data_IF_933375708796
#
_entry.id   IF_933375708796
#
_cell.length_a   1.000
_cell.length_b   1.000
_cell.length_c   1.000
_cell.angle_alpha   90.00
_cell.angle_beta   90.00
_cell.angle_gamma   90.00
#
_symmetry.space_group_name_H-M   'P 1'
#
loop_
_entity.id
_entity.type
_entity.pdbx_description
1 polymer ?
#
# COMPACT_ATOMS: atom_id res chain seq x y z
N UNK A 1 4.14 77.28 -43.68
CA UNK A 1 5.07 76.39 -43.82
C UNK A 1 4.86 75.62 -42.16
N UNK A 2 4.77 74.16 -42.14
CA UNK A 2 4.35 73.60 -40.71
C UNK A 2 4.53 72.20 -41.12
N UNK A 3 5.85 71.86 -40.51
CA UNK A 3 6.76 70.93 -41.00
C UNK A 3 6.17 69.20 -40.81
N UNK A 4 6.45 68.48 -41.42
CA UNK A 4 5.42 67.07 -41.41
C UNK A 4 6.70 66.38 -40.63
N UNK A 5 8.07 66.63 -40.40
CA UNK A 5 8.94 66.05 -39.81
C UNK A 5 8.43 66.46 -38.00
N UNK A 6 7.87 67.39 -37.78
CA UNK A 6 8.24 67.77 -35.84
C UNK A 6 7.24 66.80 -35.29
N UNK A 7 6.21 66.25 -36.42
CA UNK A 7 5.23 65.38 -35.92
C UNK A 7 5.82 63.91 -35.65
N UNK A 8 6.66 63.38 -36.22
CA UNK A 8 7.54 62.37 -36.62
C UNK A 8 8.68 62.36 -35.63
N UNK A 9 9.20 63.48 -35.29
CA UNK A 9 10.29 63.44 -33.96
C UNK A 9 9.45 63.46 -32.96
N UNK A 10 8.49 63.62 -32.69
CA UNK A 10 7.40 63.96 -31.33
C UNK A 10 7.16 62.54 -31.09
N UNK A 11 6.73 61.68 -32.12
CA UNK A 11 6.31 60.20 -32.14
C UNK A 11 7.70 59.31 -31.57
N UNK A 12 8.76 59.64 -32.25
CA UNK A 12 10.03 58.97 -32.08
C UNK A 12 10.45 59.14 -30.65
N UNK A 13 10.49 60.60 -29.70
CA UNK A 13 10.50 61.02 -28.81
C UNK A 13 10.09 59.77 -28.14
N UNK A 14 8.56 59.95 -27.66
CA UNK A 14 7.85 58.88 -27.36
C UNK A 14 8.36 57.28 -27.28
N UNK A 15 8.26 57.31 -28.58
CA UNK A 15 8.61 55.61 -28.42
C UNK A 15 9.95 55.25 -27.65
N UNK A 16 10.87 56.08 -28.01
CA UNK A 16 11.94 56.01 -26.70
C UNK A 16 11.50 56.29 -24.82
N UNK A 17 10.90 56.85 -24.94
CA UNK A 17 10.46 57.26 -23.58
C UNK A 17 9.89 56.18 -22.92
N UNK A 18 8.68 55.26 -24.10
CA UNK A 18 8.26 54.19 -23.63
C UNK A 18 8.86 53.03 -23.41
N UNK A 19 10.07 52.73 -24.32
CA UNK A 19 11.00 51.85 -24.29
C UNK A 19 12.08 51.81 -22.99
N UNK A 20 12.50 53.06 -22.76
CA UNK A 20 12.82 53.32 -21.59
C UNK A 20 12.15 52.60 -20.20
N UNK A 21 11.33 53.43 -20.56
CA UNK A 21 10.01 52.77 -19.25
C UNK A 21 10.04 51.47 -19.11
N UNK A 22 9.67 50.40 -19.95
CA UNK A 22 9.96 49.38 -20.02
C UNK A 22 11.08 48.77 -19.67
N UNK A 23 11.92 49.34 -20.25
CA UNK A 23 13.40 48.88 -19.77
C UNK A 23 14.04 48.72 -18.25
N UNK A 24 13.55 50.14 -18.15
CA UNK A 24 13.28 50.49 -16.31
C UNK A 24 12.76 49.15 -15.13
N UNK A 25 11.11 49.08 -15.95
CA UNK A 25 10.56 48.05 -15.22
C UNK A 25 10.55 46.72 -15.61
N UNK A 26 11.81 46.29 -16.55
CA UNK A 26 11.96 44.85 -16.49
C UNK A 26 13.21 44.54 -15.35
N UNK A 27 14.38 46.05 -15.78
CA UNK A 27 15.18 46.15 -14.84
C UNK A 27 15.00 45.91 -13.21
N UNK A 28 14.22 46.55 -13.01
CA UNK A 28 13.29 46.57 -11.39
C UNK A 28 12.62 44.92 -10.82
N UNK A 29 12.25 44.15 -11.67
CA UNK A 29 11.59 42.96 -11.92
C UNK A 29 12.79 42.07 -11.48
N UNK A 30 14.03 42.05 -11.95
CA UNK A 30 14.76 41.00 -12.43
C UNK A 30 15.59 41.35 -11.15
N UNK A 31 16.05 42.34 -10.22
CA UNK A 31 16.40 42.81 -9.48
C UNK A 31 15.36 41.91 -8.38
N UNK A 32 14.18 42.24 -8.01
CA UNK A 32 13.33 41.67 -6.40
C UNK A 32 13.40 40.32 -6.85
N UNK A 33 13.46 40.07 -8.01
CA UNK A 33 13.75 38.08 -8.52
C UNK A 33 15.09 37.97 -7.34
N UNK A 34 16.11 38.36 -7.89
CA UNK A 34 17.53 38.35 -7.49
C UNK A 34 17.09 38.41 -5.92
N UNK A 35 16.75 39.65 -5.89
CA UNK A 35 16.50 39.99 -3.98
C UNK A 35 15.88 38.64 -3.36
N UNK A 36 14.64 38.53 -3.74
CA UNK A 36 13.89 37.18 -3.31
C UNK A 36 14.21 36.02 -3.37
N UNK A 37 15.37 35.83 -4.14
CA UNK A 37 16.15 34.43 -4.51
C UNK A 37 17.00 34.41 -2.76
N UNK A 38 18.12 35.82 -3.03
CA UNK A 38 18.72 35.81 -2.18
C UNK A 38 18.25 35.71 -0.40
N UNK A 39 17.16 36.74 -0.11
CA UNK A 39 16.63 36.76 0.76
C UNK A 39 16.17 35.32 1.37
N UNK A 40 15.40 34.16 0.78
CA UNK A 40 15.39 32.62 0.90
C UNK A 40 16.05 31.75 1.26
N UNK A 41 17.47 32.26 0.19
CA UNK A 41 18.53 31.45 0.60
C UNK A 41 18.89 31.71 2.37
N UNK A 42 19.15 32.75 2.67
CA UNK A 42 19.73 33.11 3.82
C UNK A 42 18.57 32.72 5.01
N UNK A 43 17.29 32.70 4.96
CA UNK A 43 16.22 32.07 5.69
C UNK A 43 16.36 30.35 5.79
N UNK A 44 16.92 29.99 4.31
CA UNK A 44 16.94 28.50 4.92
C UNK A 44 18.41 28.06 5.41
N UNK A 45 19.28 28.91 5.15
CA UNK A 45 20.86 28.27 5.78
C UNK A 45 20.26 28.57 7.55
N UNK A 46 19.61 29.70 7.78
CA UNK A 46 19.39 29.89 8.99
C UNK A 46 18.58 29.03 9.73
N UNK A 47 17.66 28.04 9.14
CA UNK A 47 16.37 27.59 9.30
C UNK A 47 17.78 25.82 9.61
N UNK A 48 18.45 26.04 8.86
CA UNK A 48 19.43 24.63 8.68
C UNK A 48 20.14 24.80 9.99
N UNK A 49 21.02 25.75 10.63
CA UNK A 49 21.52 26.35 11.74
C UNK A 49 21.04 25.76 12.91
N UNK A 50 19.41 26.44 12.80
CA UNK A 50 19.18 25.90 13.76
C UNK A 50 18.31 24.59 14.11
N UNK A 51 18.26 23.54 13.27
CA UNK A 51 17.84 22.27 12.86
C UNK A 51 19.11 21.80 13.65
N UNK A 52 20.19 22.06 13.01
CA UNK A 52 21.60 20.99 13.35
C UNK A 52 22.39 21.52 14.77
N UNK A 53 21.85 22.45 15.30
CA UNK A 53 21.98 22.47 16.92
C UNK A 53 21.17 22.06 17.60
N UNK A 54 19.91 21.75 17.75
CA UNK A 54 18.73 21.39 18.09
C UNK A 54 19.21 19.64 18.15
N UNK A 55 19.73 19.38 16.84
CA UNK A 55 20.21 17.79 16.82
C UNK A 55 21.60 17.19 17.47
N UNK A 56 22.58 18.65 17.37
CA UNK A 56 23.44 17.75 18.39
C UNK A 56 23.40 18.29 19.75
N UNK A 57 22.38 18.90 20.29
CA UNK A 57 21.91 18.82 21.57
C UNK A 57 21.02 18.06 21.90
N UNK A 58 20.26 17.06 20.84
CA UNK A 58 19.81 15.75 21.19
C UNK A 58 20.47 14.69 21.52
N UNK A 59 21.69 14.39 20.45
CA UNK A 59 22.64 13.26 20.41
C UNK A 59 23.39 13.73 21.52
N UNK A 60 23.98 14.92 22.28
CA UNK A 60 24.40 14.84 23.45
C UNK A 60 23.67 14.78 24.55
N UNK A 61 22.18 14.96 24.38
CA UNK A 61 21.69 14.49 26.03
C UNK A 61 21.05 12.92 26.04
N UNK A 62 21.29 12.01 24.52
CA UNK A 62 20.67 10.46 24.33
C UNK A 62 22.20 9.75 24.02
N UNK A 63 23.47 10.19 24.03
CA UNK A 63 24.54 9.53 24.28
C UNK A 63 24.83 8.77 25.57
N UNK A 64 24.68 9.51 26.35
CA UNK A 64 24.90 9.34 27.95
C UNK A 64 23.31 8.27 28.18
N UNK A 65 22.67 7.99 27.64
CA UNK A 65 21.36 7.26 28.19
C UNK A 65 21.56 5.70 27.57
N UNK A 66 22.07 5.47 26.08
CA UNK A 66 22.72 4.04 26.02
C UNK A 66 23.60 3.01 26.87
N UNK A 67 24.29 3.51 27.88
CA UNK A 67 24.74 2.89 28.77
C UNK A 67 23.64 2.47 29.74
N UNK A 68 22.51 3.20 30.04
CA UNK A 68 21.93 3.09 31.54
C UNK A 68 21.14 2.06 30.62
N UNK A 69 20.72 2.52 29.58
CA UNK A 69 19.54 1.58 28.71
C UNK A 69 20.19 0.63 29.19
N UNK A 70 21.33 -0.16 28.33
CA UNK A 70 21.27 -1.22 28.28
C UNK A 70 21.88 -1.95 29.85
N UNK A 71 22.29 -1.37 30.66
CA UNK A 71 22.53 -2.16 31.81
C UNK A 71 21.19 -2.36 32.32
N UNK A 72 19.92 -1.85 32.39
CA UNK A 72 18.78 -2.12 32.58
C UNK A 72 18.62 -3.18 32.06
N UNK A 73 18.27 -3.54 30.50
CA UNK A 73 18.15 -4.07 29.71
C UNK A 73 18.45 -5.59 30.28
N UNK A 74 19.93 -5.64 30.33
CA UNK A 74 20.57 -6.51 31.09
C UNK A 74 19.97 -7.11 32.54
N UNK A 75 19.92 -6.08 33.49
CA UNK A 75 19.20 -6.55 34.86
C UNK A 75 18.17 -7.65 34.48
N UNK A 76 16.76 -6.86 33.77
CA UNK A 76 15.91 -7.49 33.70
C UNK A 76 15.30 -8.76 32.67
N UNK A 77 16.70 -8.59 31.80
CA UNK A 77 17.00 -10.38 31.48
C UNK A 77 17.09 -11.20 32.24
N UNK A 78 18.13 -11.20 33.13
CA UNK A 78 18.35 -11.54 34.40
C UNK A 78 17.50 -12.20 35.04
N UNK A 79 16.62 -11.22 35.67
CA UNK A 79 15.45 -11.45 36.00
C UNK A 79 14.38 -12.58 35.63
N UNK A 80 14.13 -12.31 34.63
CA UNK A 80 12.97 -13.18 33.62
C UNK A 80 13.66 -14.58 33.21
N UNK A 81 15.03 -14.79 33.09
CA UNK A 81 15.55 -16.20 32.88
C UNK A 81 15.55 -16.74 34.31
N UNK A 82 15.53 -16.13 35.12
CA UNK A 82 15.44 -16.75 36.98
C UNK A 82 14.17 -17.20 37.02
N UNK A 83 13.20 -16.44 36.61
CA UNK A 83 11.71 -16.62 37.05
C UNK A 83 11.60 -17.88 35.77
N UNK A 84 11.78 -17.20 34.81
CA UNK A 84 11.46 -19.07 33.58
C UNK A 84 12.09 -20.32 33.79
N UNK A 85 13.22 -20.14 34.75
CA UNK A 85 14.11 -21.07 35.16
C UNK A 85 13.13 -21.75 36.42
N UNK A 86 12.51 -21.11 37.07
CA UNK A 86 11.96 -21.51 38.35
C UNK A 86 10.31 -22.14 37.93
N UNK A 87 9.56 -21.45 37.08
CA UNK A 87 8.82 -21.81 36.28
C UNK A 87 8.47 -23.48 35.74
N UNK A 88 10.06 -23.62 35.49
CA UNK A 88 10.53 -24.63 34.10
C UNK A 88 10.93 -25.90 35.44
N UNK A 89 11.20 -25.75 36.24
CA UNK A 89 11.74 -26.39 37.43
C UNK A 89 10.72 -26.92 38.21
N UNK A 90 9.31 -26.09 37.99
CA UNK A 90 7.94 -26.57 38.80
C UNK A 90 7.07 -27.00 37.84
N UNK A 91 7.28 -26.94 36.71
CA UNK A 91 6.03 -27.33 35.66
C UNK A 91 6.90 -28.54 35.26
N UNK A 92 8.14 -29.20 35.02
CA UNK A 92 9.01 -30.01 34.77
C UNK A 92 7.80 -31.76 34.90
N UNK A 93 8.17 -32.11 36.14
CA UNK A 93 7.52 -33.18 36.28
C UNK A 93 5.66 -33.80 35.45
N UNK A 94 5.16 -32.59 35.96
CA UNK A 94 3.96 -32.81 35.49
C UNK A 94 3.56 -32.82 34.18
N UNK A 95 4.76 -31.91 33.22
CA UNK A 95 4.57 -31.98 31.89
C UNK A 95 5.29 -33.43 31.46
N UNK A 96 6.23 -33.93 32.01
CA UNK A 96 7.06 -35.55 31.35
C UNK A 96 5.73 -36.41 31.91
N UNK A 97 5.22 -36.01 32.91
CA UNK A 97 3.59 -36.97 33.21
C UNK A 97 2.68 -37.10 32.57
N UNK A 98 2.19 -36.22 31.72
CA UNK A 98 1.17 -35.57 30.59
C UNK A 98 1.61 -36.44 29.34
N UNK A 99 2.99 -36.24 29.08
CA UNK A 99 3.43 -36.65 27.89
C UNK A 99 3.73 -37.92 27.72
N UNK A 100 3.91 -38.92 28.72
CA UNK A 100 4.06 -40.60 28.95
C UNK A 100 2.49 -41.00 28.82
N UNK A 101 0.94 -39.86 29.13
CA UNK A 101 0.29 -40.86 29.01
C UNK A 101 -0.54 -40.55 27.95
N UNK A 102 0.23 -39.40 27.22
CA UNK A 102 -0.55 -38.88 25.61
C UNK A 102 0.41 -39.87 24.90
N UNK A 103 1.78 -40.75 24.78
CA UNK A 103 2.35 -41.06 24.22
C UNK A 103 1.83 -42.49 24.37
N UNK A 104 1.29 -43.29 25.49
CA UNK A 104 0.88 -44.49 25.39
C UNK A 104 -0.89 -44.30 24.88
N UNK A 105 -2.04 -43.22 25.20
CA UNK A 105 -2.68 -42.91 24.19
C UNK A 105 -2.56 -42.96 22.65
N UNK A 106 -1.85 -42.81 22.22
CA UNK A 106 -0.54 -42.48 20.70
C UNK A 106 -0.58 -44.16 20.13
N UNK A 107 -0.47 -45.28 21.11
CA UNK A 107 0.19 -46.53 20.21
C UNK A 107 -1.53 -47.21 19.86
N UNK A 108 -2.57 -46.65 20.02
CA UNK A 108 -3.60 -47.04 19.29
C UNK A 108 -4.32 -46.72 18.62
N UNK A 109 -4.18 -45.48 17.98
CA UNK A 109 -4.61 -44.19 17.09
C UNK A 109 -4.11 -44.19 15.72
N UNK A 110 -3.05 -45.31 15.34
CA UNK A 110 -2.47 -45.33 13.89
C UNK A 110 -3.10 -45.86 12.77
N UNK A 111 -4.05 -45.46 12.50
CA UNK A 111 -4.70 -45.56 11.04
C UNK A 111 -5.43 -44.34 10.46
N UNK A 112 -6.08 -43.79 11.74
CA UNK A 112 -6.98 -42.13 11.12
C UNK A 112 -6.45 -40.99 11.17
N UNK A 113 -4.93 -41.09 11.00
CA UNK A 113 -3.93 -39.76 11.53
C UNK A 113 -4.10 -39.26 9.94
N UNK A 114 -3.49 -40.38 9.12
CA UNK A 114 -3.17 -40.11 8.01
C UNK A 114 -3.78 -39.47 6.81
N UNK A 115 -5.60 -40.03 7.17
CA UNK A 115 -6.27 -39.11 6.41
C UNK A 115 -6.58 -37.80 6.54
N UNK A 116 -6.69 -37.50 7.70
CA UNK A 116 -7.00 -36.00 8.18
C UNK A 116 -5.83 -35.31 8.28
N UNK A 117 -4.50 -35.90 7.81
CA UNK A 117 -3.42 -34.87 7.88
C UNK A 117 -3.19 -34.86 5.81
N UNK A 118 -3.97 -35.80 5.23
CA UNK A 118 -4.26 -35.29 3.59
C UNK A 118 -5.17 -34.45 3.14
N UNK A 119 -6.36 -34.73 3.57
CA UNK A 119 -7.54 -34.04 4.18
C UNK A 119 -6.87 -32.47 4.44
N UNK A 120 -6.24 -32.22 5.78
CA UNK A 120 -5.39 -30.54 5.73
C UNK A 120 -4.62 -30.14 4.83
N UNK A 121 -3.71 -30.50 4.16
CA UNK A 121 -2.80 -30.30 3.32
C UNK A 121 -3.86 -29.65 1.63
N UNK A 122 -5.26 -30.26 1.33
CA UNK A 122 -5.80 -29.42 0.47
C UNK A 122 -7.03 -28.08 0.71
N UNK A 123 -7.17 -27.70 2.05
CA UNK A 123 -7.76 -27.08 2.13
C UNK A 123 -6.74 -25.41 2.29
N UNK A 124 -7.04 -24.26 1.37
CA UNK A 124 -6.48 -23.35 0.97
C UNK A 124 -6.41 -22.33 2.72
N UNK A 125 -4.92 -22.16 2.34
CA UNK A 125 -4.79 -21.33 3.55
C UNK A 125 -5.26 -19.57 3.39
N UNK A 126 -6.17 -19.11 4.51
CA UNK A 126 -6.57 -17.75 4.52
C UNK A 126 -5.01 -17.04 4.07
N UNK A 127 -5.34 -15.42 3.87
CA UNK A 127 -3.58 -14.73 3.55
C UNK A 127 -3.37 -14.73 4.74
N UNK A 128 -3.69 -14.40 6.24
CA UNK A 128 -3.18 -14.51 7.16
C UNK A 128 -1.99 -15.97 7.48
N UNK A 129 -2.71 -17.06 7.71
CA UNK A 129 -2.37 -17.85 7.42
C UNK A 129 -1.01 -18.23 6.35
N UNK A 130 -1.54 -17.54 5.10
CA UNK A 130 -0.27 -18.06 3.75
C UNK A 130 0.98 -17.35 4.43
N UNK A 131 0.57 -16.07 4.91
CA UNK A 131 2.02 -15.39 5.32
C UNK A 131 2.45 -15.99 6.15
N UNK A 132 1.85 -16.28 7.31
CA UNK A 132 2.77 -17.58 8.12
C UNK A 132 3.16 -18.50 7.82
N UNK A 133 2.68 -19.59 6.91
CA UNK A 133 3.11 -20.41 6.55
C UNK A 133 4.35 -20.11 5.42
N UNK A 134 4.10 -18.93 4.61
CA UNK A 134 5.40 -18.75 3.77
C UNK A 134 6.96 -18.55 4.36
N UNK A 135 7.13 -17.43 5.41
CA UNK A 135 7.55 -16.89 6.52
C UNK A 135 8.44 -17.84 7.32
N UNK A 136 7.65 -18.81 7.34
CA UNK A 136 8.43 -20.63 8.24
C UNK A 136 8.54 -21.36 7.32
N UNK A 137 8.54 -21.32 5.73
CA UNK A 137 9.42 -21.97 4.91
C UNK A 137 9.74 -20.93 3.57
N UNK A 138 10.50 -20.11 4.16
CA UNK A 138 10.77 -19.03 3.30
C UNK A 138 12.56 -19.53 2.85
N UNK A 139 13.30 -19.18 1.72
CA UNK A 139 14.52 -19.38 1.51
C UNK A 139 15.18 -18.33 1.20
N UNK A 140 14.69 -16.92 0.30
CA UNK A 140 14.83 -15.61 -0.34
C UNK A 140 14.47 -14.75 0.28
N UNK A 141 13.90 -15.02 1.41
CA UNK A 141 13.07 -13.54 2.63
C UNK A 141 13.89 -14.08 3.85
N UNK A 142 13.99 -12.75 4.51
CA UNK A 142 13.61 -13.22 6.18
C UNK A 142 13.27 -12.12 6.57
N UNK A 143 12.05 -12.40 7.75
CA UNK A 143 11.88 -11.43 8.43
C UNK A 143 12.73 -10.80 9.95
N UNK A 144 12.84 -9.72 10.09
CA UNK A 144 13.39 -9.13 10.92
C UNK A 144 12.59 -8.55 12.24
N UNK A 145 12.58 -8.89 13.76
CA UNK A 145 11.61 -8.80 14.70
C UNK A 145 11.88 -6.92 15.32
N UNK A 146 13.54 -6.66 15.05
CA UNK A 146 14.02 -5.10 15.07
C UNK A 146 13.28 -3.99 14.08
N UNK A 147 12.80 -4.60 13.08
CA UNK A 147 12.46 -3.70 11.70
C UNK A 147 11.81 -4.02 12.03
N UNK A 148 10.70 -4.64 12.34
CA UNK A 148 9.05 -5.02 12.43
C UNK A 148 9.14 -3.74 13.55
N UNK A 149 9.60 -4.10 14.66
CA UNK A 149 9.18 -3.05 15.90
C UNK A 149 9.75 -1.65 15.36
N UNK A 150 11.10 -1.15 14.94
CA UNK A 150 10.91 -0.04 14.15
C UNK A 150 9.55 0.67 13.23
N UNK A 151 9.13 -0.35 12.80
CA UNK A 151 7.77 0.13 11.55
C UNK A 151 6.83 0.04 12.80
N UNK A 152 6.59 -0.25 13.23
CA UNK A 152 5.53 -0.51 14.47
C UNK A 152 5.95 0.75 15.22
N UNK A 153 6.06 1.54 15.50
CA UNK A 153 6.68 2.83 16.14
C UNK A 153 6.34 3.77 15.62
N UNK A 154 6.94 4.02 13.97
CA UNK A 154 6.87 4.95 13.12
C UNK A 154 4.96 5.03 13.01
N UNK A 155 4.23 3.91 12.18
CA UNK A 155 2.99 3.92 12.83
C UNK A 155 2.48 4.62 14.07
N UNK A 156 2.94 4.27 14.76
CA UNK A 156 2.13 4.66 16.27
C UNK A 156 2.57 6.01 16.08
N UNK A 157 3.72 6.28 16.18
CA UNK A 157 4.04 8.04 15.60
C UNK A 157 2.96 8.82 14.82
N UNK A 158 2.61 8.51 13.59
CA UNK A 158 1.62 8.67 12.51
C UNK A 158 0.15 8.66 13.05
N UNK A 159 -0.11 7.67 14.10
CA UNK A 159 -1.48 7.94 14.42
C UNK A 159 -1.32 8.82 15.80
N UNK A 160 -0.16 8.86 16.59
CA UNK A 160 -0.52 10.01 17.94
C UNK A 160 -0.65 11.57 17.43
N UNK A 161 0.02 12.14 15.80
CA UNK A 161 0.28 13.30 15.66
C UNK A 161 -1.08 13.28 14.62
N UNK A 162 -1.85 12.23 14.80
CA UNK A 162 -3.12 12.48 13.47
C UNK A 162 -2.67 12.62 11.77
N UNK A 163 -1.56 12.60 11.50
CA UNK A 163 -1.05 12.06 10.39
C UNK A 163 -1.93 10.98 9.91
N UNK A 164 -1.92 9.89 10.11
CA UNK A 164 -2.33 8.38 10.31
C UNK A 164 -3.90 8.87 10.77
N UNK A 165 -5.16 8.78 9.72
CA UNK A 165 -6.43 8.67 9.89
C UNK A 165 -7.12 8.06 8.57
N UNK A 166 -8.22 7.55 9.36
CA UNK A 166 -9.00 6.45 7.98
C UNK A 166 -9.83 8.13 7.38
N UNK A 167 -9.91 9.55 7.65
CA UNK A 167 -10.10 10.47 6.91
C UNK A 167 -9.07 10.87 6.14
N UNK A 168 -7.93 10.64 6.21
CA UNK A 168 -6.75 11.62 5.87
C UNK A 168 -6.45 10.96 4.56
N UNK A 169 -6.61 9.84 4.10
CA UNK A 169 -6.72 8.73 2.89
C UNK A 169 -6.54 9.37 1.54
N UNK A 170 -5.13 9.87 1.64
CA UNK A 170 -4.59 10.64 -0.03
C UNK A 170 -5.45 10.07 -1.05
N UNK A 171 -6.10 8.81 -1.48
CA UNK A 171 -6.99 8.76 -2.49
C UNK A 171 -8.35 8.83 -2.57
N UNK A 172 -8.85 9.50 -0.98
CA UNK A 172 -10.43 10.89 -1.02
C UNK A 172 -10.17 11.42 -1.83
N UNK A 173 -9.41 12.40 -2.54
CA UNK A 173 -9.46 13.35 -3.84
C UNK A 173 -10.01 12.43 -4.95
N UNK A 174 -9.62 11.45 -5.50
CA UNK A 174 -10.14 10.57 -6.44
C UNK A 174 -11.26 10.17 -6.40
N UNK A 175 -11.61 9.39 -5.79
CA UNK A 175 -12.51 8.52 -4.98
C UNK A 175 -14.24 9.62 -4.66
N UNK A 176 -15.07 8.91 -5.50
CA UNK A 176 -16.32 9.06 -4.82
C UNK A 176 -16.89 9.39 -3.70
N UNK A 177 -18.02 10.34 -3.68
CA UNK A 177 -18.42 10.36 -2.46
C UNK A 177 -19.06 9.11 -1.84
N UNK A 178 -19.76 8.89 -0.58
CA UNK A 178 -20.53 7.78 -0.13
C UNK A 178 -21.79 7.85 -0.43
N UNK A 179 -21.96 9.57 -0.96
CA UNK A 179 -23.99 9.95 -0.99
C UNK A 179 -23.90 9.93 -2.42
N UNK A 180 -23.19 9.69 -3.22
CA UNK A 180 -22.76 9.29 -4.65
C UNK A 180 -23.44 7.92 -5.41
N UNK A 181 -24.65 7.58 -6.01
CA UNK A 181 -25.11 6.90 -6.46
C UNK A 181 -23.88 6.14 -7.30
N UNK A 182 -23.33 6.16 -7.54
CA UNK A 182 -22.71 5.61 -8.32
C UNK A 182 -20.95 4.87 -7.77
N UNK A 183 -20.97 5.22 -6.07
CA UNK A 183 -19.93 5.29 -5.42
C UNK A 183 -19.24 3.66 -5.78
N UNK A 184 -20.69 2.85 -5.56
CA UNK A 184 -19.80 1.59 -5.70
C UNK A 184 -19.88 0.85 -6.46
N UNK A 185 -20.39 0.99 -7.63
CA UNK A 185 -19.90 0.60 -8.94
C UNK A 185 -18.53 0.99 -9.33
N UNK A 186 -18.41 2.29 -9.26
CA UNK A 186 -16.86 3.15 -9.59
C UNK A 186 -15.71 2.16 -8.42
N UNK A 187 -16.05 2.03 -7.39
CA UNK A 187 -14.94 1.27 -6.66
C UNK A 187 -14.43 0.20 -7.08
N UNK A 188 -15.85 -0.85 -7.10
CA UNK A 188 -15.79 -2.05 -7.70
C UNK A 188 -14.93 -2.10 -9.19
N UNK A 189 -15.32 -1.14 -10.04
CA UNK A 189 -14.57 -0.81 -11.67
C UNK A 189 -13.34 -0.80 -11.60
N UNK A 190 -12.71 0.05 -10.02
CA UNK A 190 -11.32 0.71 -10.00
C UNK A 190 -10.73 -0.24 -9.55
N UNK A 191 -11.00 -1.53 -8.69
CA UNK A 191 -10.22 -2.64 -8.30
C UNK A 191 -10.24 -3.48 -9.24
N UNK A 192 -11.40 -3.50 -9.85
CA UNK A 192 -11.38 -4.35 -10.99
C UNK A 192 -10.19 -4.15 -12.28
N UNK A 193 -9.62 -2.93 -12.43
CA UNK A 193 -8.26 -2.41 -13.15
C UNK A 193 -7.28 -2.07 -12.31
N UNK A 194 -7.24 -2.73 -10.67
CA UNK A 194 -6.05 -2.02 -9.67
C UNK A 194 -5.19 -3.47 -9.91
N UNK A 195 -4.40 -2.72 -11.14
CA UNK A 195 -3.43 -4.12 -10.79
C UNK A 195 -2.16 -3.68 -12.08
N UNK A 196 -0.71 -3.83 -12.52
CA UNK A 196 0.30 -3.38 -13.29
C UNK A 196 0.41 -2.28 -13.78
N UNK A 197 1.01 -1.27 -13.04
CA UNK A 197 1.01 0.42 -13.63
C UNK A 197 2.56 0.33 -14.04
N UNK A 198 3.49 -0.76 -13.63
CA UNK A 198 4.64 -0.98 -14.10
C UNK A 198 5.17 -1.10 -15.70
N UNK A 199 5.88 -0.39 -16.27
CA UNK A 199 6.02 -0.78 -17.77
C UNK A 199 8.23 -1.16 -17.73
N UNK A 200 8.24 -2.36 -18.76
CA UNK A 200 9.41 -2.77 -18.78
C UNK A 200 10.55 -1.54 -19.92
N UNK A 201 11.34 -1.52 -19.22
CA UNK A 201 12.59 -0.94 -19.37
C UNK A 201 12.61 0.55 -18.97
N UNK A 202 13.60 0.69 -19.28
CA UNK A 202 13.65 2.95 -19.01
C UNK A 202 12.79 3.53 -20.56
N UNK A 203 11.01 2.95 -20.04
CA UNK A 203 10.41 3.95 -21.06
C UNK A 203 10.59 5.24 -20.89
N UNK A 204 11.39 6.13 -21.28
CA UNK A 204 11.17 7.51 -20.37
C UNK A 204 10.07 7.97 -20.30
N UNK A 205 8.98 7.38 -20.45
CA UNK A 205 7.34 8.08 -19.98
C UNK A 205 6.64 7.11 -19.34
N UNK A 206 6.43 7.15 -18.28
CA UNK A 206 5.39 6.26 -17.63
C UNK A 206 4.01 6.88 -17.98
N UNK A 207 3.45 5.64 -17.97
CA UNK A 207 2.04 5.87 -18.46
C UNK A 207 1.29 6.99 -17.47
N UNK A 208 0.81 7.91 -17.90
CA UNK A 208 0.34 9.25 -17.21
C UNK A 208 -1.25 9.45 -17.86
N UNK A 209 -1.89 10.14 -16.89
CA UNK A 209 -3.42 10.64 -16.86
C UNK A 209 -3.32 11.86 -16.19
N UNK A 210 -3.59 13.01 -17.11
CA UNK A 210 -4.06 14.26 -16.31
C UNK A 210 -3.20 14.62 -15.46
N UNK A 211 -1.56 14.47 -15.64
CA UNK A 211 -0.73 14.27 -14.94
C UNK A 211 -0.09 13.64 -14.00
N UNK A 212 -0.84 12.33 -13.24
CA UNK A 212 -1.23 11.69 -12.69
C UNK A 212 -0.26 10.29 -13.17
N UNK A 213 0.03 9.40 -12.45
CA UNK A 213 0.75 8.10 -12.59
C UNK A 213 0.28 7.20 -11.94
N UNK A 214 0.21 5.85 -12.00
CA UNK A 214 -0.05 4.45 -11.55
C UNK A 214 -1.34 4.49 -11.18
N UNK A 215 -1.99 3.89 -10.06
CA UNK A 215 -3.00 4.29 -9.45
C UNK A 215 -4.14 5.70 -9.53
N UNK A 216 -3.34 6.64 -9.23
CA UNK A 216 -4.12 7.90 -9.46
C UNK A 216 -4.51 8.28 -11.20
N UNK A 217 -3.46 7.83 -12.19
CA UNK A 217 -3.68 7.69 -13.28
C UNK A 217 -4.58 6.83 -13.94
N UNK A 218 -4.90 6.02 -13.23
CA UNK A 218 -6.25 5.14 -13.72
C UNK A 218 -7.00 5.94 -13.28
N UNK A 219 -7.34 6.28 -11.52
CA UNK A 219 -8.50 7.01 -10.96
C UNK A 219 -8.66 8.36 -12.13
N UNK A 220 -8.15 8.83 -12.51
CA UNK A 220 -7.87 10.21 -13.03
C UNK A 220 -8.62 10.02 -14.82
N UNK A 221 -7.92 8.58 -15.33
CA UNK A 221 -8.44 8.46 -16.72
C UNK A 221 -10.13 8.14 -16.72
N UNK A 222 -10.67 7.03 -15.26
CA UNK A 222 -11.93 7.03 -14.96
C UNK A 222 -12.68 8.10 -14.74
N UNK A 223 -12.26 8.77 -14.24
CA UNK A 223 -12.92 10.61 -13.72
C UNK A 223 -12.85 11.39 -15.01
N UNK A 224 -12.14 11.26 -15.83
CA UNK A 224 -12.34 11.97 -17.12
C UNK A 224 -13.39 11.38 -18.27
N UNK A 225 -13.18 9.67 -17.98
CA UNK A 225 -13.91 9.37 -19.23
C UNK A 225 -15.84 9.48 -18.87
N UNK A 226 -16.15 9.83 -17.11
CA UNK A 226 -17.43 10.10 -16.46
C UNK A 226 -17.72 11.74 -16.82
N UNK A 227 -16.41 12.63 -16.66
CA UNK A 227 -16.85 13.81 -17.06
C UNK A 227 -17.45 14.21 -18.77
N UNK A 228 -16.49 13.12 -19.46
CA UNK A 228 -17.22 13.07 -20.83
C UNK A 228 -18.48 12.35 -21.15
N UNK A 229 -19.14 12.19 -20.02
CA UNK A 229 -20.64 11.39 -20.29
C UNK A 229 -20.15 9.80 -20.40
N UNK A 230 -19.29 9.30 -20.60
CA UNK A 230 -19.13 8.11 -20.25
C UNK A 230 -19.27 7.07 -19.42
N UNK A 231 -20.75 6.04 -19.66
CA UNK A 231 -21.30 5.64 -18.40
C UNK A 231 -20.38 4.58 -18.06
N UNK A 232 -19.06 4.64 -17.35
CA UNK A 232 -18.00 3.63 -17.34
C UNK A 232 -18.31 2.90 -16.23
N UNK A 233 -19.13 3.58 -15.17
CA UNK A 233 -19.52 2.40 -14.02
C UNK A 233 -20.24 2.12 -14.21
N UNK A 234 -21.10 1.63 -15.22
CA UNK A 234 -22.27 0.66 -15.41
C UNK A 234 -21.71 -0.50 -16.10
N UNK A 235 -22.14 -1.64 -15.91
CA UNK A 235 -21.33 -3.29 -15.67
C UNK A 235 -22.42 -3.27 -17.30
N UNK A 236 -23.55 -2.86 -17.74
CA UNK A 236 -24.46 -3.19 -19.00
C UNK A 236 -22.76 -2.74 -20.26
N UNK A 237 -22.43 -1.60 -20.05
CA UNK A 237 -21.78 -0.69 -20.54
C UNK A 237 -20.15 -1.43 -20.74
N UNK A 238 -19.45 -1.50 -19.94
CA UNK A 238 -18.15 -2.39 -19.48
C UNK A 238 -18.13 -3.73 -20.02
N UNK A 239 -19.36 -4.66 -19.68
CA UNK A 239 -19.64 -6.06 -20.30
C UNK A 239 -19.60 -6.24 -21.50
N UNK A 240 -19.67 -5.36 -22.34
CA UNK A 240 -19.18 -5.20 -23.90
C UNK A 240 -18.34 -4.24 -24.61
N UNK A 241 -17.69 -3.84 -24.17
CA UNK A 241 -16.69 -2.86 -24.03
C UNK A 241 -15.72 -3.09 -24.95
N UNK A 242 -15.68 -2.25 -26.14
CA UNK A 242 -14.39 -3.24 -26.94
C UNK A 242 -13.04 -2.48 -27.11
N UNK A 243 -11.68 -2.62 -27.30
CA UNK A 243 -10.56 -2.64 -27.00
C UNK A 243 -10.55 -1.34 -27.51
N UNK A 244 -11.46 -0.58 -28.42
CA UNK A 244 -10.65 0.61 -28.87
C UNK A 244 -11.19 2.02 -28.12
N UNK A 245 -12.49 1.50 -27.12
CA UNK A 245 -13.01 2.29 -26.02
C UNK A 245 -12.27 2.14 -25.14
N UNK A 246 -11.51 1.04 -24.39
CA UNK A 246 -10.73 0.88 -23.50
C UNK A 246 -9.97 1.97 -23.69
N UNK A 247 -9.22 1.48 -24.61
CA UNK A 247 -7.68 2.46 -25.36
C UNK A 247 -7.86 3.87 -24.82
N UNK A 248 -8.97 4.58 -25.42
CA UNK A 248 -9.13 5.60 -25.85
C UNK A 248 -9.68 6.33 -24.27
N UNK A 249 -10.44 5.55 -23.37
CA UNK A 249 -10.51 6.37 -21.78
C UNK A 249 -9.29 6.14 -21.39
N UNK A 250 -8.56 5.31 -21.17
CA UNK A 250 -7.26 5.00 -20.88
C UNK A 250 -5.91 5.42 -21.11
N UNK A 251 -6.35 6.62 -22.28
CA UNK A 251 -5.58 7.61 -23.31
C UNK A 251 -4.45 8.08 -22.20
N UNK A 252 -2.85 8.21 -22.52
CA UNK A 252 -2.08 8.58 -22.28
C UNK A 252 -1.90 10.27 -22.43
N UNK A 253 -1.35 10.76 -21.30
CA UNK A 253 -1.20 12.12 -21.97
C UNK A 253 -0.31 12.24 -22.82
N UNK A 254 0.66 11.63 -23.46
CA UNK A 254 1.58 12.21 -25.13
C UNK A 254 0.99 10.94 -25.78
N UNK A 255 -0.55 10.61 -25.68
CA UNK A 255 -1.03 9.65 -26.82
C UNK A 255 -0.62 8.19 -27.21
N UNK A 256 0.64 8.00 -26.99
CA UNK A 256 1.38 7.16 -27.07
C UNK A 256 1.67 5.69 -26.49
N UNK A 257 1.98 6.13 -24.91
CA UNK A 257 1.98 5.48 -23.72
C UNK A 257 1.07 4.45 -23.15
N UNK A 258 1.37 3.42 -23.94
CA UNK A 258 -0.30 2.14 -23.14
C UNK A 258 0.26 2.04 -22.28
N UNK A 259 -0.94 1.96 -21.27
CA UNK A 259 -1.45 1.19 -19.82
C UNK A 259 -0.99 -0.64 -20.59
N UNK A 260 -0.02 -1.29 -19.57
CA UNK A 260 0.21 -1.99 -19.37
C UNK A 260 -1.00 -3.13 -19.06
N UNK A 261 -1.27 -4.14 -19.94
CA UNK A 261 -1.90 -5.37 -19.86
C UNK A 261 -3.52 -4.97 -20.21
N UNK A 262 -3.52 -4.16 -21.10
CA UNK A 262 -5.07 -3.95 -22.01
C UNK A 262 -6.28 -5.04 -22.21
N UNK A 263 -4.97 -5.75 -22.90
CA UNK A 263 -6.25 -7.24 -23.07
C UNK A 263 -6.87 -7.67 -21.60
N UNK A 264 -5.94 -8.12 -20.91
CA UNK A 264 -6.03 -8.69 -19.76
C UNK A 264 -7.66 -7.95 -19.03
N UNK A 265 -7.47 -6.80 -19.09
CA UNK A 265 -7.98 -5.27 -18.67
C UNK A 265 -9.78 -5.33 -18.95
N UNK A 266 -9.93 -5.43 -20.29
CA UNK A 266 -11.20 -6.19 -20.96
C UNK A 266 -11.54 -7.62 -20.66
N UNK A 267 -10.79 -8.27 -20.84
CA UNK A 267 -11.14 -9.75 -19.75
C UNK A 267 -11.73 -10.00 -18.92
N UNK A 268 -10.96 -8.57 -17.59
CA UNK A 268 -11.48 -8.69 -16.06
C UNK A 268 -13.01 -7.93 -16.51
N UNK A 269 -13.15 -6.95 -17.33
CA UNK A 269 -14.42 -6.33 -17.29
C UNK A 269 -15.61 -7.03 -17.59
N UNK A 270 -15.25 -7.53 -18.69
CA UNK A 270 -15.94 -8.55 -19.63
C UNK A 270 -16.73 -9.25 -18.55
N UNK A 271 -15.42 -10.16 -17.53
CA UNK A 271 -15.92 -11.15 -16.59
C UNK A 271 -16.69 -10.69 -15.53
N UNK A 272 -16.47 -9.52 -14.57
CA UNK A 272 -17.29 -9.26 -13.66
C UNK A 272 -18.74 -8.06 -13.76
N UNK A 273 -18.47 -7.49 -15.41
CA UNK A 273 -19.58 -6.94 -15.61
C UNK A 273 -20.77 -8.20 -16.21
N UNK A 274 -20.25 -9.47 -16.75
CA UNK A 274 -21.42 -10.29 -17.31
C UNK A 274 -22.08 -11.31 -16.06
N UNK A 275 -20.70 -11.26 -14.47
CA UNK A 275 -21.72 -11.65 -13.25
C UNK A 275 -22.56 -10.84 -12.60
N UNK A 276 -22.07 -9.28 -13.08
CA UNK A 276 -23.38 -8.35 -11.93
C UNK A 276 -24.79 -8.36 -12.36
N UNK A 277 -25.00 -8.79 -13.80
CA UNK A 277 -25.68 -8.46 -14.80
C UNK A 277 -27.07 -9.58 -14.79
N UNK A 278 -25.94 -10.97 -14.45
CA UNK A 278 -26.48 -12.48 -13.95
C UNK A 278 -26.97 -12.22 -12.76
N UNK A 279 -26.54 -12.29 -11.72
CA UNK A 279 -26.83 -12.39 -10.18
C UNK A 279 -27.26 -11.14 -9.38
N UNK A 280 -26.76 -10.05 -9.64
CA UNK A 280 -26.67 -8.92 -8.93
C UNK A 280 -27.23 -7.61 -9.18
N UNK A 281 -28.08 -7.82 -10.42
CA UNK A 281 -28.82 -6.37 -10.88
C UNK A 281 -28.41 -5.51 -11.61
N UNK A 282 -26.29 -5.84 -11.96
CA UNK A 282 -25.82 -5.01 -12.76
C UNK A 282 -25.26 -3.93 -11.18
N UNK A 283 -25.28 -4.15 -9.95
CA UNK A 283 -24.77 -3.37 -9.25
C UNK A 283 -23.93 -4.26 -8.15
N UNK A 284 -23.05 -3.55 -7.73
CA UNK A 284 -21.86 -4.32 -6.82
C UNK A 284 -22.63 -3.96 -5.43
N UNK A 285 -23.27 -3.22 -5.38
CA UNK A 285 -23.84 -2.60 -3.47
C UNK A 285 -24.41 -4.49 -3.31
N UNK A 286 -25.39 -5.04 -4.17
CA UNK A 286 -25.91 -6.21 -4.23
C UNK A 286 -25.28 -7.37 -3.34
N UNK A 287 -23.97 -7.45 -3.69
CA UNK A 287 -22.64 -7.96 -3.88
C UNK A 287 -22.22 -7.79 -1.95
N UNK A 288 -22.28 -6.59 -2.14
CA UNK A 288 -21.96 -6.31 -0.06
C UNK A 288 -23.34 -6.78 0.50
N UNK A 289 -24.35 -6.44 0.19
CA UNK A 289 -25.26 -6.77 0.80
C UNK A 289 -25.32 -7.69 1.39
N UNK A 290 -25.49 -9.04 0.23
CA UNK A 290 -25.22 -10.59 0.35
C UNK A 290 -24.29 -10.94 1.52
N UNK A 291 -23.07 -10.04 1.57
CA UNK A 291 -22.33 -10.18 2.38
C UNK A 291 -22.81 -10.01 4.35
N UNK A 292 -23.86 -8.83 4.57
CA UNK A 292 -24.59 -9.39 5.67
C UNK A 292 -23.36 -8.49 7.05
N UNK A 293 -22.68 -7.46 5.78
CA UNK A 293 -21.50 -6.90 7.14
C UNK A 293 -20.33 -7.77 7.42
N UNK A 294 -20.34 -9.10 6.91
CA UNK A 294 -19.20 -9.90 7.21
C UNK A 294 -18.02 -9.71 5.81
N UNK A 295 -16.75 -9.03 6.53
CA UNK A 295 -15.61 -8.63 5.46
C UNK A 295 -15.21 -9.95 4.92
N UNK A 296 -15.52 -11.65 5.70
CA UNK A 296 -14.50 -12.88 5.32
C UNK A 296 -15.98 -13.42 4.47
N UNK A 297 -17.45 -13.06 4.68
CA UNK A 297 -18.59 -13.62 3.47
C UNK A 297 -18.17 -12.63 2.00
N UNK A 298 -17.77 -11.46 2.40
CA UNK A 298 -17.70 -10.36 1.15
C UNK A 298 -16.26 -10.97 0.79
N UNK A 299 -15.33 -11.54 0.88
CA UNK A 299 -13.83 -11.56 0.46
C UNK A 299 -14.60 -13.44 -0.37
N UNK A 300 -15.45 -13.93 0.39
CA UNK A 300 -15.16 -15.18 0.05
C UNK A 300 -16.07 -15.25 -1.63
N UNK A 301 -17.36 -14.15 -1.61
CA UNK A 301 -18.27 -13.66 -2.51
C UNK A 301 -17.40 -13.43 -3.33
N UNK A 302 -16.10 -12.27 -3.47
CA UNK A 302 -15.73 -11.74 -4.69
C UNK A 302 -14.63 -12.97 -5.19
N UNK A 303 -14.17 -13.80 -3.75
CA UNK A 303 -12.79 -14.74 -5.62
C UNK A 303 -13.51 -16.14 -5.65
N UNK A 304 -15.35 -16.43 -5.48
CA UNK A 304 -15.75 -17.32 -5.78
C UNK A 304 -16.50 -16.98 -7.56
N UNK A 305 -17.53 -15.63 -7.21
CA UNK A 305 -18.32 -15.14 -8.52
C UNK A 305 -17.23 -14.53 -9.12
N UNK A 306 -15.97 -13.99 -9.15
CA UNK A 306 -14.95 -12.88 -9.52
C UNK A 306 -13.91 -13.38 -9.38
N UNK A 307 -13.07 -14.23 -10.57
CA UNK A 307 -12.06 -15.38 -11.01
C UNK A 307 -11.38 -14.03 -11.14
N UNK A 308 -11.28 -13.11 -11.54
CA UNK A 308 -9.59 -11.97 -11.85
C UNK A 308 -9.57 -12.07 -10.24
N UNK A 309 -10.04 -11.76 -9.43
CA UNK A 309 -9.63 -11.49 -7.90
C UNK A 309 -9.13 -12.46 -7.15
N UNK A 310 -8.88 -13.95 -7.92
CA UNK A 310 -8.87 -15.03 -7.53
C UNK A 310 -7.23 -15.12 -7.22
N UNK A 311 -6.49 -14.09 -6.00
CA UNK A 311 -5.00 -14.38 -6.53
C UNK A 311 -4.42 -15.49 -5.04
N UNK A 312 -3.71 -16.65 -6.09
CA UNK A 312 -3.72 -17.53 -5.41
C UNK A 312 -2.11 -18.33 -5.89
N UNK A 313 -2.00 -19.23 -4.46
CA UNK A 313 0.14 -20.03 -5.63
C UNK A 313 -0.08 -21.03 -4.79
N UNK A 314 0.74 -22.03 -5.52
CA UNK A 314 1.02 -23.14 -4.81
C UNK A 314 2.46 -22.88 -4.37
N UNK A 315 2.61 -23.25 -3.17
CA UNK A 315 3.85 -22.90 -2.37
C UNK A 315 4.57 -23.84 -1.37
N UNK A 316 5.51 -24.82 -1.51
CA UNK A 316 6.00 -26.21 -1.18
C UNK A 316 4.74 -27.12 -0.56
N UNK A 317 4.07 -27.34 -1.93
CA UNK A 317 3.27 -28.19 -1.69
C UNK A 317 1.79 -27.77 -0.60
N UNK A 318 1.61 -26.81 -0.42
CA UNK A 318 0.65 -25.93 0.34
C UNK A 318 0.08 -24.83 -0.75
N UNK A 319 -1.78 -24.88 -0.65
CA UNK A 319 -2.06 -24.03 -1.17
C UNK A 319 -2.08 -22.68 -0.59
N UNK A 320 -1.91 -21.83 -1.20
CA UNK A 320 -1.77 -20.55 -0.30
C UNK A 320 -2.76 -19.20 -1.36
N UNK A 321 -2.79 -18.71 -0.35
CA UNK A 321 -3.77 -17.35 -0.79
C UNK A 321 -3.29 -15.65 -0.40
N UNK A 322 -3.55 -15.02 -1.47
CA UNK A 322 -2.89 -13.37 -1.44
C UNK A 322 -4.68 -12.65 -1.17
N UNK A 323 -5.03 -12.64 -2.20
CA UNK A 323 -6.34 -12.07 -2.65
C UNK A 323 -6.07 -10.69 -2.50
N UNK A 324 -4.73 -10.03 -2.85
CA UNK A 324 -4.72 -8.73 -2.98
C UNK A 324 -5.78 -7.91 -3.32
N UNK A 325 -6.04 -8.04 -4.50
CA UNK A 325 -7.20 -6.61 -4.81
C UNK A 325 -8.61 -7.18 -4.32
N UNK A 326 -9.14 -8.29 -3.87
CA UNK A 326 -10.21 -8.47 -2.98
C UNK A 326 -10.06 -8.12 -1.97
N UNK A 327 -8.75 -8.31 -1.34
CA UNK A 327 -8.69 -7.00 0.20
C UNK A 327 -8.73 -5.85 -0.17
N UNK A 328 -8.24 -5.39 -0.82
CA UNK A 328 -8.48 -3.67 -1.48
C UNK A 328 -9.72 -3.59 -1.21
N UNK A 329 -10.65 -4.05 -2.32
CA UNK A 329 -12.08 -3.82 -2.77
C UNK A 329 -12.70 -3.69 -1.40
N UNK A 330 -12.39 -4.58 -0.38
CA UNK A 330 -13.00 -4.32 1.07
C UNK A 330 -12.47 -3.12 1.51
N UNK A 331 -11.38 -3.25 1.76
CA UNK A 331 -10.29 -1.97 2.44
C UNK A 331 -11.39 -0.57 1.78
N UNK A 332 -11.56 -0.59 0.36
CA UNK A 332 -12.20 1.16 -0.36
C UNK A 332 -12.99 1.10 -0.16
N UNK A 333 -13.59 0.27 0.30
CA UNK A 333 -15.34 0.18 0.94
C UNK A 333 -15.82 0.57 2.20
N UNK A 334 -14.57 -0.29 3.13
CA UNK A 334 -14.49 0.31 3.82
C UNK A 334 -14.16 2.07 4.68
N UNK A 335 -13.15 2.25 4.20
CA UNK A 335 -12.85 3.33 3.72
C UNK A 335 -13.85 4.84 2.85
N UNK A 336 -14.52 4.21 2.24
CA UNK A 336 -15.44 5.18 0.93
C UNK A 336 -16.60 5.07 2.53
N UNK A 337 -17.14 4.48 2.86
CA UNK A 337 -17.76 4.76 4.20
C UNK A 337 -17.65 4.99 5.65
N UNK A 338 -16.20 5.20 5.69
CA UNK A 338 -16.09 5.46 7.04
C UNK A 338 -16.05 4.50 8.37
N UNK A 339 -16.35 3.40 7.62
CA UNK A 339 -16.86 2.33 8.49
C UNK A 339 -17.92 1.75 9.11
N UNK A 340 -19.26 3.11 8.03
CA UNK A 340 -20.28 2.94 8.52
C UNK A 340 -21.38 2.61 7.54
N UNK A 341 -22.58 2.06 7.50
CA UNK A 341 -23.31 1.58 6.45
C UNK A 341 -22.98 0.69 5.98
N UNK A 342 -22.76 0.73 4.66
CA UNK A 342 -22.08 -0.44 3.50
C UNK A 342 -20.78 -0.98 4.24
N UNK A 343 -19.90 -0.02 4.74
CA UNK A 343 -18.29 0.10 5.28
C UNK A 343 -18.37 -0.86 6.33
N UNK A 344 -19.48 -0.91 7.31
CA UNK A 344 -19.33 -1.63 8.37
C UNK A 344 -19.75 -2.97 8.66
N UNK A 345 -18.04 -3.38 8.94
CA UNK A 345 -18.00 -4.99 9.11
C UNK A 345 -17.44 -5.26 10.31
N UNK A 346 -17.74 -6.29 10.60
CA UNK A 346 -18.03 -6.83 12.22
C UNK A 346 -16.67 -7.44 12.88
N UNK A 347 -16.39 -8.36 11.38
CA UNK A 347 -14.76 -9.31 11.49
C UNK A 347 -13.96 -8.76 10.81
N UNK A 348 -14.11 -7.45 10.44
CA UNK A 348 -12.60 -7.07 9.30
C UNK A 348 -11.70 -7.11 9.90
N UNK A 349 -11.10 -6.53 11.17
CA UNK A 349 -9.72 -6.65 11.95
C UNK A 349 -9.03 -7.73 11.62
N UNK A 350 -9.81 -8.88 11.91
CA UNK A 350 -9.23 -10.75 11.94
C UNK A 350 -9.40 -11.00 10.05
N UNK A 351 -10.15 -10.48 9.42
CA UNK A 351 -10.13 -11.26 7.75
C UNK A 351 -8.99 -10.70 7.36
N UNK A 352 -8.99 -9.15 7.07
CA UNK A 352 -8.49 -8.43 6.00
C UNK A 352 -7.18 -8.04 6.47
N UNK A 353 -6.12 -8.60 5.76
CA UNK A 353 -4.91 -8.65 5.87
C UNK A 353 -4.24 -6.95 4.97
N UNK A 354 -2.99 -6.88 5.25
CA UNK A 354 -1.93 -5.69 4.35
C UNK A 354 -2.21 -6.16 2.87
N UNK A 355 -2.29 -4.83 1.81
CA UNK A 355 -2.15 -5.36 0.31
C UNK A 355 -1.18 -5.99 0.05
N UNK A 356 -0.79 -7.07 -0.34
CA UNK A 356 0.67 -7.23 -1.05
C UNK A 356 1.13 -7.08 -2.09
N UNK A 357 1.46 -5.42 -2.40
CA UNK A 357 1.63 -4.70 -3.84
C UNK A 357 3.20 -4.83 -3.90
N UNK A 358 3.50 -4.69 -5.13
CA UNK A 358 4.68 -4.35 -5.61
C UNK A 358 5.91 -3.75 -5.21
N UNK A 359 5.55 -2.63 -4.49
CA UNK A 359 5.82 -1.62 -4.25
C UNK A 359 6.21 -1.23 -2.56
N UNK A 360 5.37 -1.93 -2.15
CA UNK A 360 5.31 -1.69 -0.56
C UNK A 360 6.75 -2.23 -0.08
N UNK A 361 6.78 -3.78 -0.36
CA UNK A 361 8.16 -3.88 0.32
C UNK A 361 9.41 -3.68 0.17
N UNK A 362 9.06 -2.23 -0.79
CA UNK A 362 10.78 -1.18 -0.69
C UNK A 362 10.64 -0.65 0.86
N UNK A 363 9.56 -0.27 1.86
CA UNK A 363 9.29 0.14 2.94
C UNK A 363 9.71 -0.91 3.84
N UNK A 364 9.34 -1.81 3.43
CA UNK A 364 9.39 -2.94 4.65
C UNK A 364 11.16 -3.19 4.50
N UNK A 365 12.04 -3.05 3.72
CA UNK A 365 13.17 -3.64 3.59
C UNK A 365 13.95 -2.17 4.38
N UNK A 366 13.55 -1.25 4.18
CA UNK A 366 14.38 0.17 4.43
C UNK A 366 13.89 -0.02 5.88
N UNK A 367 13.27 -0.17 6.49
CA UNK A 367 12.90 -0.09 7.92
C UNK A 367 13.87 -1.07 8.63
N UNK A 368 14.17 -2.76 7.44
CA UNK A 368 14.73 -3.43 8.38
C UNK A 368 14.10 -4.68 8.48
N UNK A 369 12.59 -4.75 8.26
CA UNK A 369 11.70 -5.68 8.86
C UNK A 369 11.83 -6.62 8.10
N UNK A 370 12.32 -6.16 6.44
CA UNK A 370 12.37 -7.68 5.29
C UNK A 370 13.66 -7.66 5.07
N UNK A 371 14.43 -8.57 4.64
CA UNK A 371 15.85 -9.19 4.19
C UNK A 371 15.50 -9.78 3.17
N UNK A 372 16.20 -9.50 2.02
CA UNK A 372 16.25 -10.22 0.94
C UNK A 372 17.89 -11.05 0.83
N UNK A 373 17.61 -12.23 0.33
CA UNK A 373 18.61 -13.02 0.01
C UNK A 373 19.99 -12.25 -1.08
N UNK A 374 20.95 -12.55 -0.64
CA UNK A 374 21.89 -11.94 -1.84
C UNK A 374 21.62 -12.26 -3.24
N UNK A 375 21.25 -13.51 -4.13
CA UNK A 375 20.59 -14.34 -5.16
C UNK A 375 19.02 -13.30 -5.61
N UNK A 376 18.39 -12.93 -4.31
CA UNK A 376 16.99 -12.44 -4.95
C UNK A 376 17.72 -10.72 -4.81
N UNK A 377 18.38 -10.16 -4.21
CA UNK A 377 18.77 -8.90 -4.34
C UNK A 377 19.51 -8.65 -5.66
N UNK A 378 19.85 -9.55 -5.93
CA UNK A 378 20.91 -9.23 -7.44
C UNK A 378 19.65 -9.58 -8.40
N UNK A 379 19.17 -10.69 -8.46
CA UNK A 379 18.27 -10.70 -9.54
C UNK A 379 17.42 -9.37 -9.61
N UNK A 380 16.68 -8.84 -8.22
CA UNK A 380 16.10 -7.93 -8.52
C UNK A 380 16.76 -6.28 -9.01
N UNK A 381 18.02 -6.23 -8.48
CA UNK A 381 19.03 -5.37 -9.49
C UNK A 381 19.05 -5.44 -10.71
N UNK A 382 19.09 -6.30 -10.81
CA UNK A 382 18.86 -6.67 -13.07
C UNK A 382 17.86 -6.72 -13.64
N UNK A 383 17.22 -5.91 -12.65
CA UNK A 383 15.78 -6.26 -13.33
C UNK A 383 14.57 -7.04 -13.66
N UNK A 384 15.04 -8.38 -12.93
CA UNK A 384 14.29 -9.70 -13.64
C UNK A 384 13.37 -9.71 -13.23
N UNK A 385 12.09 -9.90 -14.24
CA UNK A 385 10.78 -10.19 -14.03
C UNK A 385 10.54 -11.59 -13.48
N UNK A 386 9.99 -11.62 -12.52
CA UNK A 386 9.56 -12.99 -11.95
C UNK A 386 8.39 -13.42 -12.12
N UNK A 387 7.80 -14.53 -12.21
CA UNK A 387 6.62 -14.95 -12.74
C UNK A 387 5.32 -14.85 -11.65
N UNK A 388 4.12 -14.68 -11.87
CA UNK A 388 3.14 -14.46 -10.60
C UNK A 388 2.87 -16.56 -10.30
N UNK A 389 3.14 -16.37 -8.58
CA UNK A 389 3.15 -17.71 -8.38
C UNK A 389 4.91 -18.60 -8.45
N UNK A 390 5.74 -17.52 -9.15
CA UNK A 390 6.98 -18.04 -8.57
C UNK A 390 7.57 -17.97 -7.17
N UNK A 391 8.02 -18.93 -6.65
CA UNK A 391 8.47 -18.97 -5.24
C UNK A 391 9.33 -17.68 -4.43
N UNK A 392 9.77 -17.37 -5.57
CA UNK A 392 10.48 -15.78 -4.93
C UNK A 392 9.71 -14.79 -4.76
N UNK A 393 8.85 -14.52 -5.99
CA UNK A 393 7.49 -13.67 -5.98
C UNK A 393 6.29 -13.38 -4.36
N UNK A 394 5.95 -15.28 -3.90
CA UNK A 394 5.15 -15.43 -3.20
C UNK A 394 5.71 -15.46 -1.87
N UNK A 395 7.11 -15.46 -2.06
CA UNK A 395 8.18 -15.33 -0.56
C UNK A 395 7.72 -13.66 -0.05
N UNK A 396 8.18 -12.71 -1.07
CA UNK A 396 8.02 -11.62 -0.98
C UNK A 396 6.89 -10.82 -0.51
N UNK A 397 6.03 -11.58 -1.09
CA UNK A 397 4.01 -11.44 -0.73
C UNK A 397 3.61 -11.67 0.58
N UNK A 398 3.78 -12.82 1.06
CA UNK A 398 3.89 -13.93 1.87
C UNK A 398 4.39 -13.23 3.24
N UNK A 399 5.62 -12.31 3.35
CA UNK A 399 6.71 -11.74 4.22
C UNK A 399 5.88 -10.85 4.43
N UNK A 400 5.80 -10.10 3.39
CA UNK A 400 5.15 -8.43 3.43
C UNK A 400 3.68 -8.67 4.21
N UNK A 401 2.62 -9.75 4.13
CA UNK A 401 1.47 -10.12 5.14
C UNK A 401 1.76 -9.74 6.74
N UNK A 402 2.97 -11.10 6.88
CA UNK A 402 3.36 -11.53 7.97
C UNK A 402 4.25 -10.83 8.59
N UNK A 403 4.72 -9.79 8.13
CA UNK A 403 5.27 -8.20 8.95
C UNK A 403 4.61 -7.46 9.09
N UNK A 404 3.04 -7.10 8.58
CA UNK A 404 2.07 -6.29 8.74
C UNK A 404 0.89 -6.72 9.70
N UNK A 405 0.75 -8.09 9.96
CA UNK A 405 -0.03 -8.52 11.20
C UNK A 405 0.77 -8.70 12.41
N UNK A 406 2.04 -9.06 12.40
CA UNK A 406 3.02 -8.70 13.97
C UNK A 406 3.18 -7.39 14.06
N UNK A 407 2.85 -6.34 12.87
CA UNK A 407 3.46 -4.72 13.30
C UNK A 407 2.16 -4.17 13.59
N UNK A 408 0.68 -5.16 13.60
CA UNK A 408 -0.64 -4.52 14.56
C UNK A 408 -0.51 -5.19 15.78
N UNK A 409 -0.35 -6.75 15.43
CA UNK A 409 -0.31 -7.15 17.43
C UNK A 409 0.83 -5.55 18.26
N UNK A 410 1.74 -5.27 17.59
CA UNK A 410 2.67 -4.28 18.75
C UNK A 410 2.08 -3.27 18.68
N UNK A 411 1.41 -3.03 17.71
CA UNK A 411 0.70 -1.50 17.53
C UNK A 411 -0.16 -1.32 18.51
N UNK A 412 -0.96 -2.24 18.18
CA UNK A 412 -2.59 -2.16 19.50
C UNK A 412 -1.60 -2.47 20.78
N UNK A 413 -1.03 -3.44 21.15
CA UNK A 413 -0.41 -3.75 22.61
C UNK A 413 0.32 -2.39 23.24
N UNK A 414 1.29 -1.44 22.29
CA UNK A 414 1.85 -0.75 22.67
C UNK A 414 0.84 0.76 22.86
N UNK A 415 -0.09 0.65 22.14
CA UNK A 415 -1.32 1.95 22.07
C UNK A 415 -1.73 1.69 23.71
N UNK A 416 -2.57 0.22 23.70
CA UNK A 416 -3.31 -0.54 25.02
C UNK A 416 -2.91 0.08 26.20
N UNK A 417 -1.21 -0.05 25.96
CA UNK A 417 -0.38 0.02 27.21
C UNK A 417 -0.32 1.22 27.80
N UNK A 418 0.42 2.34 26.74
CA UNK A 418 0.46 3.34 26.50
C UNK A 418 -0.15 4.67 26.21
N UNK A 419 -0.94 4.39 25.81
CA UNK A 419 -1.97 5.65 25.26
C UNK A 419 -3.56 4.91 25.30
N UNK A 420 -3.80 5.38 26.51
CA UNK A 420 -5.01 4.57 26.54
C UNK A 420 -6.55 5.45 25.77
N UNK A 421 -5.68 6.80 25.95
CA UNK A 421 -6.99 7.78 25.14
C UNK A 421 -7.27 7.25 23.19
N UNK A 422 -5.83 6.65 23.06
CA UNK A 422 -6.35 6.35 21.51
C UNK A 422 -7.27 5.38 21.13
N UNK A 423 -8.39 5.93 20.14
CA UNK A 423 -9.26 4.93 19.82
C UNK A 423 -8.17 3.73 18.77
N UNK A 424 -8.76 2.52 19.43
CA UNK A 424 -8.56 1.12 18.34
C UNK A 424 -8.91 0.70 17.27
N UNK A 425 -10.65 1.64 17.19
CA UNK A 425 -11.47 0.98 16.54
C UNK A 425 -10.79 0.50 14.94
N UNK A 426 -9.85 1.92 14.35
CA UNK A 426 -9.64 1.96 13.46
C UNK A 426 -8.33 1.63 13.13
N UNK A 427 -7.45 1.16 14.60
CA UNK A 427 -6.04 0.74 14.07
C UNK A 427 -5.97 -0.56 13.44
N UNK A 428 -6.02 -0.98 11.85
CA UNK A 428 -6.36 -2.17 11.89
C UNK A 428 -5.09 -2.11 10.25
N UNK A 429 -5.28 -3.51 9.62
CA UNK A 429 -4.00 -3.81 8.63
C UNK A 429 -3.94 -3.06 7.24
N UNK A 430 -5.26 -2.18 7.49
CA UNK A 430 -5.84 -1.33 5.97
C UNK A 430 -5.09 -0.32 6.43
N UNK A 431 -4.88 0.14 7.57
CA UNK A 431 -4.67 1.83 8.17
C UNK A 431 -2.79 1.51 8.21
N UNK A 432 -2.39 0.89 8.49
CA UNK A 432 -0.88 0.42 8.33
C UNK A 432 -0.44 0.13 7.05
N UNK A 433 -1.34 -0.56 6.08
CA UNK A 433 -1.10 -0.60 4.45
C UNK A 433 -0.93 0.72 3.97
N UNK A 434 -2.03 1.42 4.08
CA UNK A 434 -2.02 3.26 3.74
C UNK A 434 -0.89 3.41 3.76
N UNK A 435 -0.71 3.64 5.24
CA UNK A 435 1.03 4.47 5.76
C UNK A 435 2.19 3.91 5.05
N UNK A 436 2.48 2.62 4.50
CA UNK A 436 3.55 2.07 3.66
C UNK A 436 3.38 2.72 2.26
N UNK A 437 1.82 2.58 2.37
CA UNK A 437 1.73 3.15 0.51
C UNK A 437 2.16 4.93 0.23
N UNK A 438 1.86 5.69 1.55
CA UNK A 438 1.99 6.76 1.57
C UNK A 438 3.58 7.03 1.72
N UNK A 439 3.93 6.37 2.65
CA UNK A 439 5.57 6.77 2.84
C UNK A 439 6.53 5.99 1.61
N UNK A 440 5.78 5.27 1.28
CA UNK A 440 6.87 4.91 -0.03
C UNK A 440 6.09 6.16 -1.21
N UNK A 441 5.41 6.76 -1.58
CA UNK A 441 5.19 7.56 -2.06
C UNK A 441 6.08 9.18 -1.90
N UNK A 442 6.29 9.41 -0.37
CA UNK A 442 6.41 10.51 0.26
C UNK A 442 8.37 10.55 -0.22
N UNK A 443 8.68 9.04 -0.20
CA UNK A 443 10.10 8.71 0.06
C UNK A 443 11.02 8.36 -1.18
N UNK A 444 9.87 8.22 -2.60
CA UNK A 444 10.17 7.34 -3.44
C UNK A 444 11.87 7.91 -3.65
N UNK A 445 12.31 8.68 -3.59
CA UNK A 445 13.92 9.44 -4.10
C UNK A 445 14.69 8.41 -3.06
N UNK A 446 14.44 8.64 -1.82
CA UNK A 446 15.52 8.09 -0.75
C UNK A 446 15.05 6.42 -0.70
N UNK A 447 14.18 5.65 -1.02
CA UNK A 447 14.15 4.48 -1.38
C UNK A 447 14.55 3.86 -3.11
N UNK A 448 14.86 4.60 -3.61
CA UNK A 448 14.72 4.32 -5.09
C UNK A 448 16.44 3.20 -5.06
N UNK A 449 17.13 3.25 -3.77
CA UNK A 449 18.21 1.84 -4.09
C UNK A 449 17.64 0.74 -3.54
N UNK A 450 16.45 0.39 -3.18
CA UNK A 450 15.92 -0.55 -2.96
C UNK A 450 15.11 -1.32 -4.15
N UNK A 451 15.23 -2.41 -4.61
CA UNK A 451 14.67 -2.56 -6.10
C UNK A 451 13.07 -3.04 -5.30
N UNK A 452 12.62 -3.05 -6.15
CA UNK A 452 11.19 -3.55 -6.18
C UNK A 452 11.12 -4.71 -7.45
N UNK A 453 9.64 -5.70 -6.88
CA UNK A 453 9.82 -7.19 -7.70
C UNK A 453 8.80 -6.92 -8.97
N UNK A 454 9.18 -7.16 -10.08
CA UNK A 454 8.52 -6.75 -11.47
C UNK A 454 7.68 -7.91 -11.41
N UNK A 455 6.55 -8.01 -11.62
CA UNK A 455 5.54 -9.03 -12.46
C UNK A 455 4.31 -8.72 -13.29
N UNK A 456 3.69 -9.53 -14.31
CA UNK A 456 2.78 -9.62 -15.39
C UNK A 456 1.93 -9.91 -14.80
N UNK A 457 1.28 -9.53 -13.69
CA UNK A 457 -0.49 -9.90 -13.92
C UNK A 457 -1.36 -9.32 -13.40
N UNK A 458 -3.00 -10.23 -13.47
CA UNK A 458 -4.14 -9.41 -13.01
C UNK A 458 -4.33 -9.43 -11.91
N UNK A 459 -3.24 -9.54 -10.62
CA UNK A 459 -3.50 -9.86 -9.41
C UNK A 459 -3.01 -8.66 -8.57
N UNK A 460 -2.02 -7.92 -8.78
CA UNK A 460 -1.59 -6.49 -7.98
C UNK A 460 -1.10 -5.65 -8.87
#
# INVERSE_FOLDING_TARGET
>A
MTSPSTGIQQLLAAEKKAADKVGEARKRKARRLKQAKDEATEEIEKYRGEREKQFKDFETKHVGSREGVAQKIDADTRLKIEEMNRALGSNKEPCVCAWAFVFALGCRYKAGILQSFEINRNMALNPKQSGEFIVKNAKYVKVQDVGVRNLAHQVIEGILTGSLDIKNFTQHEFHPKPTEKHAMNWIFLIDTLNFCFWTKGDQPNKWKVDGQTGYFALCAAINRAMRNSIDITNPQFYATIKKEQLEEILKSDDGETKVPLLDARIECLHQVGKKLLEKYDGNFENVVKAAEGSAEKLLQLIVDEFPCFRDEAEFKGQHVTIYKRAQILIGDVYACYQAEGLGSFHDLNNTITMFADYRVPQVLVHFGALIYSDELMSELKNDKILKNGEEKEVEIRGASIYIVEVAKEIILRELTANHPEVSLKHVNSILIDHFLWDYRRANAELLAYIPFHKTFSVYY
#
